data_IF_788542489349
#
_entry.id   IF_788542489349
#
_cell.length_a   1.000
_cell.length_b   1.000
_cell.length_c   1.000
_cell.angle_alpha   90.00
_cell.angle_beta   90.00
_cell.angle_gamma   90.00
#
_symmetry.space_group_name_H-M   'P 1'
#
loop_
_entity.id
_entity.type
_entity.pdbx_description
1 polymer ?
#
# COMPACT_ATOMS: atom_id res chain seq x y z
N UNK A 1 5.43 -1.49 -12.45
CA UNK A 1 4.61 0.09 -11.31
C UNK A 1 6.06 0.44 -10.65
N UNK A 2 6.44 1.37 -11.00
CA UNK A 2 8.09 1.46 -10.65
C UNK A 2 7.30 2.87 -9.25
N UNK A 3 7.12 2.78 -8.16
CA UNK A 3 6.88 3.66 -7.17
C UNK A 3 8.18 4.72 -7.00
N UNK A 4 8.13 6.16 -7.74
CA UNK A 4 8.80 7.13 -7.66
C UNK A 4 9.31 7.63 -5.82
N UNK A 5 10.21 7.56 -6.09
CA UNK A 5 10.57 8.24 -4.21
C UNK A 5 9.70 9.43 -3.69
N UNK A 6 8.95 10.24 -4.95
CA UNK A 6 8.08 11.08 -4.45
C UNK A 6 6.77 10.97 -3.88
N UNK A 7 6.43 9.41 -4.18
CA UNK A 7 4.93 9.13 -4.25
C UNK A 7 4.94 7.63 -2.57
N UNK A 8 6.36 7.28 -2.73
CA UNK A 8 6.10 5.79 -1.75
C UNK A 8 5.71 6.06 -0.39
N UNK A 9 4.06 6.63 0.15
CA UNK A 9 3.08 6.21 0.86
C UNK A 9 2.62 4.87 1.20
N UNK A 10 3.62 3.79 1.21
CA UNK A 10 3.22 2.13 1.07
C UNK A 10 3.71 2.27 2.64
N UNK A 11 2.50 1.13 2.93
CA UNK A 11 2.89 0.94 4.44
C UNK A 11 3.54 -0.77 4.63
N UNK A 12 4.44 -0.98 5.18
CA UNK A 12 4.85 -2.54 4.98
C UNK A 12 4.19 -3.01 6.52
N UNK A 13 3.41 -4.06 6.14
CA UNK A 13 2.63 -4.74 7.24
C UNK A 13 2.73 -6.40 7.54
N UNK A 14 3.63 -6.75 8.70
CA UNK A 14 3.69 -8.14 8.59
C UNK A 14 2.29 -8.49 8.83
N UNK A 15 1.54 -7.98 9.99
CA UNK A 15 0.49 -8.66 10.35
C UNK A 15 -0.80 -8.67 9.51
N UNK A 16 -0.42 -7.88 8.03
CA UNK A 16 -1.68 -8.23 7.00
C UNK A 16 -0.92 -9.72 5.70
N UNK A 17 -1.79 -10.54 5.93
CA UNK A 17 -1.90 -11.65 4.80
C UNK A 17 -1.62 -10.93 3.14
N UNK A 18 -2.77 -10.20 2.96
CA UNK A 18 -2.66 -9.55 1.62
C UNK A 18 -2.24 -8.69 1.34
N UNK A 19 -1.59 -8.18 -0.17
CA UNK A 19 -1.56 -6.76 -0.13
C UNK A 19 -2.82 -5.77 -0.56
N UNK A 20 -3.08 -4.56 0.15
CA UNK A 20 -3.98 -3.84 -0.15
C UNK A 20 -3.58 -2.64 -1.26
N UNK A 21 -4.17 -2.20 -2.26
CA UNK A 21 -4.46 -1.14 -2.84
C UNK A 21 -5.34 -0.29 -2.68
N UNK A 22 -5.49 0.58 -2.51
CA UNK A 22 -6.66 1.65 -2.16
C UNK A 22 -7.19 2.58 -3.36
N UNK A 23 -8.28 2.52 -4.02
CA UNK A 23 -9.06 2.41 -5.14
C UNK A 23 -8.51 3.96 -5.16
N UNK A 24 -8.61 4.63 -4.80
CA UNK A 24 -7.96 6.48 -5.04
C UNK A 24 -6.85 6.59 -5.70
N UNK A 25 -5.98 5.29 -5.02
CA UNK A 25 -4.30 5.41 -6.15
C UNK A 25 -4.61 4.30 -7.07
N UNK A 26 -5.03 3.67 -7.19
CA UNK A 26 -5.37 2.72 -7.86
C UNK A 26 -6.10 3.45 -9.43
N UNK A 27 -6.91 4.20 -9.24
CA UNK A 27 -7.59 5.42 -10.26
C UNK A 27 -6.13 6.23 -10.92
N UNK A 28 -5.60 7.29 -9.70
CA UNK A 28 -4.10 8.11 -10.09
C UNK A 28 -3.34 7.10 -11.27
N UNK A 29 -3.14 6.39 -10.55
CA UNK A 29 -2.24 5.12 -11.34
C UNK A 29 -2.46 5.13 -12.71
N UNK A 30 -3.67 5.28 -13.05
CA UNK A 30 -4.32 5.31 -14.65
C UNK A 30 -5.03 4.24 -14.64
N UNK A 31 -5.42 3.43 -13.83
CA UNK A 31 -6.03 1.88 -13.89
C UNK A 31 -7.58 2.33 -14.09
N UNK A 32 -7.94 1.50 -14.62
CA UNK A 32 -9.64 1.61 -14.50
C UNK A 32 -10.20 0.16 -14.15
N UNK A 33 -11.90 0.39 -13.36
CA UNK A 33 -12.63 -0.32 -12.70
C UNK A 33 -12.83 -1.71 -13.79
N UNK A 34 -12.45 -1.54 -14.95
CA UNK A 34 -12.55 -2.56 -15.93
C UNK A 34 -11.74 -3.62 -15.57
N UNK A 35 -10.40 -3.32 -15.59
CA UNK A 35 -9.64 -3.98 -15.19
C UNK A 35 -9.22 -5.14 -14.13
N UNK A 36 -10.20 -4.50 -12.96
CA UNK A 36 -10.16 -5.94 -12.22
C UNK A 36 -11.05 -7.43 -12.18
N UNK A 37 -10.66 -8.16 -11.30
CA UNK A 37 -11.12 -8.99 -11.70
C UNK A 37 -12.19 -9.22 -10.28
N UNK A 38 -13.12 -9.50 -10.54
CA UNK A 38 -14.42 -9.34 -9.33
C UNK A 38 -14.06 -10.53 -8.57
N UNK A 39 -13.81 -10.20 -7.30
CA UNK A 39 -13.78 -10.78 -5.62
C UNK A 39 -14.66 -10.65 -4.68
N UNK A 40 -14.95 -11.58 -4.02
CA UNK A 40 -16.08 -11.70 -3.13
C UNK A 40 -15.54 -12.08 -1.47
N UNK A 41 -14.14 -11.73 -1.54
CA UNK A 41 -13.27 -12.23 -0.59
C UNK A 41 -13.57 -11.47 0.33
N UNK A 42 -13.79 -11.60 1.79
CA UNK A 42 -14.05 -10.39 2.50
C UNK A 42 -12.63 -9.49 2.93
N UNK A 43 -12.76 -8.60 3.36
CA UNK A 43 -11.71 -8.20 4.17
C UNK A 43 -11.85 -7.22 5.66
N UNK A 44 -11.58 -7.95 6.72
CA UNK A 44 -11.71 -7.28 7.82
C UNK A 44 -10.73 -6.01 8.53
N UNK A 45 -10.87 -5.33 8.57
CA UNK A 45 -10.13 -4.49 9.70
C UNK A 45 -10.10 -4.73 11.21
N UNK A 46 -9.44 -4.26 11.82
CA UNK A 46 -9.18 -4.46 12.99
C UNK A 46 -10.30 -4.07 14.14
N UNK A 47 -11.17 -3.18 13.64
CA UNK A 47 -12.46 -2.94 14.44
C UNK A 47 -13.66 -3.82 13.88
N UNK A 48 -12.92 -5.38 13.33
CA UNK A 48 -13.68 -6.24 12.62
C UNK A 48 -14.82 -5.86 11.56
N UNK A 49 -14.96 -4.70 10.68
CA UNK A 49 -15.70 -4.25 9.87
C UNK A 49 -15.34 -4.38 8.57
N UNK A 50 -16.41 -5.39 8.03
CA UNK A 50 -15.47 -5.35 6.76
C UNK A 50 -15.49 -4.24 5.44
N UNK A 51 -14.84 -4.71 5.17
CA UNK A 51 -14.08 -3.52 4.28
C UNK A 51 -14.40 -3.80 2.64
N UNK A 52 -15.38 -2.88 1.77
CA UNK A 52 -15.65 -3.25 0.81
C UNK A 52 -14.83 -3.73 -0.27
N UNK A 53 -14.60 -4.57 -0.83
CA UNK A 53 -13.85 -5.00 -2.29
C UNK A 53 -14.03 -4.76 -3.38
N UNK A 54 -13.00 -4.20 -4.19
CA UNK A 54 -13.73 -3.68 -6.03
C UNK A 54 -13.41 -4.97 -6.19
N UNK A 55 -12.07 -5.68 -6.00
CA UNK A 55 -11.65 -6.71 -6.78
C UNK A 55 -10.49 -6.88 -6.65
N UNK A 56 -9.53 -7.73 -7.77
CA UNK A 56 -8.36 -7.86 -7.31
C UNK A 56 -7.25 -7.32 -8.83
N UNK A 57 -6.27 -7.01 -8.71
CA UNK A 57 -5.40 -6.57 -9.78
C UNK A 57 -4.14 -7.05 -9.62
N UNK A 58 -3.38 -7.89 -11.11
CA UNK A 58 -1.89 -8.29 -11.07
C UNK A 58 -0.85 -7.12 -11.47
N UNK A 59 -0.39 -6.42 -10.22
CA UNK A 59 1.42 -5.71 -10.85
C UNK A 59 2.31 -5.90 -10.41
N UNK A 60 3.14 -5.62 -11.45
CA UNK A 60 4.86 -5.58 -11.53
C UNK A 60 4.83 -4.54 -10.78
N UNK A 61 5.78 -4.88 -9.61
CA UNK A 61 6.24 -4.05 -8.51
C UNK A 61 7.83 -4.07 -8.55
N UNK A 62 8.42 -3.57 -8.17
CA UNK A 62 9.94 -2.81 -8.32
C UNK A 62 10.18 -2.20 -7.04
N UNK A 63 11.15 -3.07 -6.21
CA UNK A 63 11.83 -2.49 -4.98
C UNK A 63 13.07 -2.28 -5.44
N UNK A 64 13.43 -1.39 -4.59
CA UNK A 64 15.22 -0.84 -4.57
C UNK A 64 15.24 0.16 -5.41
N UNK A 65 16.80 0.27 -5.26
CA UNK A 65 17.69 1.74 -6.38
C UNK A 65 18.54 1.71 -7.28
N UNK A 66 19.10 1.87 -8.00
CA UNK A 66 20.47 1.82 -8.92
C UNK A 66 20.56 0.36 -9.10
N UNK A 67 21.39 -0.49 -9.31
CA UNK A 67 21.48 -1.67 -9.85
C UNK A 67 20.89 -2.76 -8.37
N UNK A 68 20.73 -2.46 -7.32
CA UNK A 68 20.20 -3.18 -6.29
C UNK A 68 18.65 -3.07 -6.19
N UNK A 69 17.80 -3.91 -7.28
CA UNK A 69 16.85 -3.70 -7.85
C UNK A 69 16.45 -5.34 -7.59
N UNK A 70 14.60 -5.50 -7.11
CA UNK A 70 13.93 -6.39 -7.81
C UNK A 70 12.58 -6.15 -8.17
N UNK A 71 11.89 -6.63 -9.00
CA UNK A 71 10.98 -6.75 -9.76
C UNK A 71 10.24 -7.92 -9.31
N UNK A 72 8.63 -7.69 -9.14
CA UNK A 72 7.99 -8.89 -8.91
C UNK A 72 6.64 -8.76 -9.37
N UNK A 73 5.77 -9.94 -10.32
CA UNK A 73 4.64 -9.50 -10.21
C UNK A 73 3.67 -9.98 -8.71
N UNK A 74 2.36 -9.06 -8.30
CA UNK A 74 1.85 -9.31 -7.05
C UNK A 74 1.02 -8.91 -7.40
N UNK A 75 -0.27 -9.65 -6.37
CA UNK A 75 -1.46 -9.63 -6.40
C UNK A 75 -1.76 -8.59 -5.18
N UNK A 76 -2.77 -7.47 -5.68
CA UNK A 76 -3.37 -6.98 -5.21
C UNK A 76 -4.70 -7.00 -4.54
N UNK A 77 -5.38 -6.76 -3.91
CA UNK A 77 -6.76 -6.34 -3.32
C UNK A 77 -7.31 -5.32 -3.36
N UNK A 78 -7.67 -4.57 -4.38
CA UNK A 78 -8.25 -3.06 -4.47
C UNK A 78 -9.94 -2.71 -3.58
N UNK A 79 -9.31 -2.11 -2.10
CA UNK A 79 -10.78 -1.50 -1.41
C UNK A 79 -10.94 -0.08 -1.58
N UNK A 80 -12.15 0.29 -1.48
CA UNK A 80 -12.95 1.87 -1.60
C UNK A 80 -12.80 2.18 -0.31
N UNK A 81 -11.93 2.43 0.88
CA UNK A 81 -11.20 3.05 1.71
C UNK A 81 -10.77 4.26 1.42
N UNK A 82 -10.98 5.19 2.67
CA UNK A 82 -10.07 6.47 2.86
C UNK A 82 -8.99 6.42 3.94
N UNK A 83 -7.96 6.64 2.61
CA UNK A 83 -6.35 6.47 3.30
C UNK A 83 -5.49 7.26 3.09
N UNK A 84 -4.49 7.43 3.86
CA UNK A 84 -3.29 8.51 3.71
C UNK A 84 -2.35 7.75 2.88
N UNK A 85 -2.00 6.12 3.27
CA UNK A 85 -1.43 5.29 2.04
C UNK A 85 -1.80 5.26 0.81
N UNK A 86 -1.02 4.45 0.11
CA UNK A 86 -1.10 4.50 -1.40
C UNK A 86 -1.57 2.47 -1.24
N UNK A 87 -0.96 2.06 -0.59
CA UNK A 87 -0.78 0.78 -0.32
C UNK A 87 -0.27 0.21 1.33
N UNK A 88 -0.80 -0.94 0.69
CA UNK A 88 -0.40 -1.77 1.99
C UNK A 88 0.38 -3.10 1.81
N UNK A 89 1.39 -3.42 1.71
CA UNK A 89 2.32 -4.61 1.53
C UNK A 89 2.35 -5.70 2.45
N UNK A 90 1.80 -6.27 2.36
CA UNK A 90 1.63 -8.07 3.49
C UNK A 90 2.93 -8.95 3.27
N UNK A 91 2.50 -10.04 4.37
CA UNK A 91 3.31 -10.99 4.08
C UNK A 91 3.64 -11.56 2.22
N UNK A 92 2.45 -11.83 2.03
CA UNK A 92 2.59 -12.17 0.35
C UNK A 92 3.48 -11.01 -0.26
N UNK A 93 3.95 -9.74 -0.50
CA UNK A 93 4.72 -9.38 -1.32
C UNK A 93 6.13 -9.37 -0.33
N UNK A 94 6.17 -9.61 1.03
CA UNK A 94 7.07 -9.89 1.74
C UNK A 94 8.04 -11.42 0.94
N UNK A 95 7.12 -12.31 1.33
CA UNK A 95 7.40 -13.50 0.67
C UNK A 95 8.42 -13.54 -0.59
N UNK A 96 7.26 -12.94 -1.60
CA UNK A 96 7.79 -13.06 -3.10
C UNK A 96 9.15 -12.24 -3.02
N UNK A 97 9.32 -11.01 -2.56
CA UNK A 97 10.51 -10.03 -2.31
C UNK A 97 11.50 -11.05 -1.53
N UNK A 98 11.43 -12.01 -0.81
CA UNK A 98 12.19 -13.00 0.09
C UNK A 98 12.85 -11.66 0.81
N UNK A 99 11.70 -10.96 1.80
CA UNK A 99 11.92 -9.33 2.55
C UNK A 99 11.74 -9.49 3.52
N UNK A 100 12.99 -9.59 4.40
CA UNK A 100 13.27 -9.21 5.83
C UNK A 100 13.35 -7.43 6.43
N UNK A 101 11.86 -7.72 7.19
CA UNK A 101 11.70 -5.86 7.43
C UNK A 101 12.45 -6.10 9.20
N UNK A 102 12.61 -4.91 9.15
CA UNK A 102 13.16 -4.73 10.66
C UNK A 102 12.28 -3.28 10.84
N UNK A 103 11.48 -3.64 11.92
CA UNK A 103 10.67 -2.60 12.61
C UNK A 103 11.84 -1.55 13.67
N UNK A 104 12.85 -2.08 13.89
CA UNK A 104 13.32 -1.53 14.93
C UNK A 104 14.31 -0.63 14.23
N UNK A 105 14.94 -0.73 13.14
CA UNK A 105 16.17 -0.10 11.76
C UNK A 105 14.98 0.71 11.11
N UNK A 106 13.36 0.68 11.35
CA UNK A 106 12.89 0.88 10.16
C UNK A 106 13.31 0.72 8.83
N UNK A 107 13.65 -0.42 8.42
CA UNK A 107 14.26 -1.12 6.91
C UNK A 107 14.00 -2.45 6.77
N UNK A 108 13.96 -2.45 5.10
CA UNK A 108 14.02 -3.93 4.67
C UNK A 108 14.92 -4.05 3.75
N UNK A 109 15.73 -5.19 3.87
CA UNK A 109 16.39 -5.88 3.22
C UNK A 109 16.08 -7.06 1.93
N UNK A 110 16.10 -7.31 0.97
CA UNK A 110 15.68 -8.20 -0.23
C UNK A 110 17.02 -8.33 -0.56
N UNK A 111 17.23 -10.00 -1.54
CA UNK A 111 17.97 -10.28 -2.20
C UNK A 111 17.53 -9.59 -3.70
N UNK A 112 18.59 -9.87 -4.46
CA UNK A 112 18.51 -9.02 -6.08
C UNK A 112 19.70 -9.54 -6.12
N UNK A 113 19.72 -9.36 -7.89
CA UNK A 113 20.83 -10.07 -8.80
C UNK A 113 22.74 -9.89 -8.40
N UNK A 114 22.43 -8.76 -8.05
CA UNK A 114 23.38 -7.64 -7.60
C UNK A 114 23.78 -7.72 -6.24
N UNK A 115 23.05 -8.68 -5.83
CA UNK A 115 22.99 -8.19 -3.75
C UNK A 115 22.52 -8.49 -3.21
N UNK A 116 22.52 -7.54 -1.91
CA UNK A 116 21.16 -6.76 -1.14
C UNK A 116 20.85 -5.46 -0.47
N UNK A 117 19.17 -5.66 -1.61
CA UNK A 117 18.66 -4.22 -1.86
C UNK A 117 18.28 -3.77 -0.56
N UNK A 118 18.02 -3.01 -0.01
CA UNK A 118 17.48 -2.12 0.81
C UNK A 118 16.57 -0.91 0.42
N UNK A 119 15.35 -0.87 1.53
CA UNK A 119 14.42 0.18 1.16
C UNK A 119 14.82 1.15 3.26
N UNK A 120 14.38 2.15 3.20
CA UNK A 120 14.48 2.64 4.71
C UNK A 120 13.21 3.50 4.37
N UNK A 121 12.30 3.28 5.72
CA UNK A 121 10.93 3.81 6.14
C UNK A 121 11.50 5.20 5.98
N UNK A 122 10.02 6.23 5.80
CA UNK A 122 10.68 7.44 6.86
C UNK A 122 9.94 7.75 7.72
N UNK A 123 9.88 8.06 8.48
CA UNK A 123 9.31 8.29 10.04
C UNK A 123 8.51 9.56 9.90
N UNK A 124 8.78 10.10 9.11
CA UNK A 124 8.43 12.15 9.10
C UNK A 124 7.10 11.47 8.07
N UNK A 125 7.09 11.20 7.11
CA UNK A 125 6.12 10.28 6.40
C UNK A 125 5.06 9.58 6.70
N UNK A 126 5.58 8.66 7.59
CA UNK A 126 4.63 7.98 8.79
C UNK A 126 3.84 8.79 9.69
N UNK A 127 4.99 9.69 10.28
CA UNK A 127 3.82 10.74 11.15
C UNK A 127 2.65 11.29 10.35
N UNK A 128 3.07 11.75 9.15
CA UNK A 128 2.34 13.01 8.57
C UNK A 128 1.00 12.29 8.33
N UNK A 129 1.42 11.00 7.72
CA UNK A 129 0.27 10.19 7.31
C UNK A 129 -0.77 10.05 9.05
N UNK A 130 0.18 9.37 9.68
CA UNK A 130 -1.09 9.55 10.62
C UNK A 130 -1.70 10.53 11.32
N UNK A 131 -1.04 11.73 11.38
CA UNK A 131 -1.68 12.51 11.93
C UNK A 131 -2.99 12.99 10.49
N UNK A 132 -2.95 12.99 9.76
CA UNK A 132 -3.75 13.42 8.25
C UNK A 132 -5.27 12.48 8.76
N UNK A 133 -5.07 11.03 9.06
CA UNK A 133 -5.59 10.13 9.07
C UNK A 133 -6.89 9.95 10.50
N UNK A 134 -6.17 10.92 11.39
CA UNK A 134 -6.96 11.53 12.84
C UNK A 134 -7.51 12.83 12.01
N UNK A 135 -7.43 13.48 11.11
CA UNK A 135 -8.11 14.52 10.58
C UNK A 135 -9.94 14.08 10.75
N UNK A 136 -10.60 14.69 11.06
CA UNK A 136 -12.30 14.43 11.14
C UNK A 136 -12.98 15.41 9.87
N UNK A 137 -12.51 14.90 8.41
CA UNK A 137 -13.06 15.77 7.52
C UNK A 137 -14.14 14.45 7.21
N UNK A 138 -15.16 14.63 7.23
CA UNK A 138 -16.10 13.57 6.67
C UNK A 138 -17.57 13.95 6.90
N UNK A 139 -17.91 15.30 7.49
CA UNK A 139 -19.05 16.00 7.19
C UNK A 139 -19.48 16.98 6.70
N UNK A 140 -19.65 17.45 5.54
CA UNK A 140 -19.67 18.74 4.60
C UNK A 140 -21.43 18.90 5.45
N UNK A 141 -21.40 19.96 6.38
CA UNK A 141 -23.17 20.25 6.76
C UNK A 141 -22.93 22.03 6.07
N UNK A 142 -23.61 22.27 5.16
CA UNK A 142 -23.76 23.33 4.70
C UNK A 142 -24.43 24.33 5.48
N UNK A 143 -23.88 24.51 6.68
CA UNK A 143 -24.71 25.85 7.43
C UNK A 143 -24.43 27.25 6.66
N UNK A 144 -25.61 27.75 5.76
CA UNK A 144 -25.42 29.19 5.37
C UNK A 144 -25.70 29.84 6.43
N UNK A 145 -24.57 30.98 6.17
CA UNK A 145 -24.88 32.45 7.05
C UNK A 145 -26.00 33.33 6.16
N UNK A 146 -26.48 34.17 7.28
CA UNK A 146 -27.69 34.58 7.48
C UNK A 146 -27.72 36.00 6.10
#
# INVERSE_FOLDING_TARGET
MIWTSETKRVLVDNGALVNILFHDDFIKMGYTDSQLTPSNMPIYGFNGVESKVEGTIQLLMTMGQGSNTSTQMLNFIVIKATSTYNAILGMTSLHAFKAVASSYHLKIKFPTRNGIGKERGDQKMARSCYVAALRPDGIGGSGSPH
#
